data_IF_025075968000
#
_entry.id   IF_025075968000
#
_cell.length_a   1.000
_cell.length_b   1.000
_cell.length_c   1.000
_cell.angle_alpha   90.00
_cell.angle_beta   90.00
_cell.angle_gamma   90.00
#
_symmetry.space_group_name_H-M   'P 1'
#
loop_
_entity.id
_entity.type
_entity.pdbx_description
1 polymer ?
#
# COMPACT_ATOMS: atom_id res chain seq x y z
N UNK A 1 13.82 28.36 8.73
CA UNK A 1 13.07 27.24 7.71
C UNK A 1 11.26 28.49 7.06
N UNK A 2 10.75 29.09 8.70
CA UNK A 2 9.75 29.36 8.48
C UNK A 2 9.49 30.85 8.14
N UNK A 3 10.16 31.68 7.26
CA UNK A 3 10.85 33.12 6.52
C UNK A 3 10.42 33.35 5.61
N UNK A 4 11.06 32.31 4.57
CA UNK A 4 11.25 32.78 3.11
C UNK A 4 9.70 32.24 1.99
N UNK A 5 8.61 31.90 2.79
CA UNK A 5 8.32 31.22 1.90
C UNK A 5 6.37 31.77 1.85
N UNK A 6 6.35 32.12 3.35
CA UNK A 6 5.36 32.70 3.60
C UNK A 6 4.13 31.57 3.11
N UNK A 7 3.50 30.06 3.17
CA UNK A 7 3.02 29.49 2.34
C UNK A 7 2.74 29.02 3.53
N UNK A 8 1.23 28.10 3.95
CA UNK A 8 1.09 27.76 4.90
C UNK A 8 1.91 25.61 4.24
N UNK A 9 2.13 24.98 5.73
CA UNK A 9 3.04 23.82 5.74
C UNK A 9 2.48 22.91 4.69
N UNK A 10 1.24 23.05 4.29
CA UNK A 10 0.47 22.25 3.08
C UNK A 10 0.87 22.67 1.88
N UNK A 11 0.91 24.32 1.54
CA UNK A 11 1.39 24.61 0.28
C UNK A 11 3.26 24.59 0.11
N UNK A 12 3.31 24.46 0.83
CA UNK A 12 4.84 24.19 0.74
C UNK A 12 4.95 22.39 0.42
N UNK A 13 4.43 21.53 1.33
CA UNK A 13 4.55 20.18 1.14
C UNK A 13 4.56 19.81 -0.33
N UNK A 14 3.17 20.57 -1.14
CA UNK A 14 2.34 20.17 -1.95
C UNK A 14 3.04 21.15 -3.51
N UNK A 15 4.36 22.05 -3.41
CA UNK A 15 4.73 22.38 -4.43
C UNK A 15 5.56 21.49 -5.23
N UNK A 16 5.62 21.59 -6.66
CA UNK A 16 5.73 20.94 -7.78
C UNK A 16 6.99 20.91 -7.62
N UNK A 17 7.95 21.86 -7.10
CA UNK A 17 9.35 21.67 -7.04
C UNK A 17 10.33 20.93 -5.63
N UNK A 18 9.15 20.95 -4.88
CA UNK A 18 9.17 19.92 -3.62
C UNK A 18 10.20 18.91 -3.71
N UNK A 19 11.67 18.79 -3.16
CA UNK A 19 12.21 17.77 -3.61
C UNK A 19 11.95 16.44 -2.97
N UNK A 20 11.34 15.97 -1.85
CA UNK A 20 11.15 14.78 -1.14
C UNK A 20 9.32 14.21 -1.55
N UNK A 21 8.59 15.25 -1.23
CA UNK A 21 7.17 14.64 -1.31
C UNK A 21 6.80 13.63 -2.55
N UNK A 22 7.26 14.23 -3.70
CA UNK A 22 6.89 13.06 -4.71
C UNK A 22 7.58 12.08 -4.87
N UNK A 23 8.92 12.21 -4.31
CA UNK A 23 9.99 10.89 -4.36
C UNK A 23 9.24 10.25 -3.31
N UNK A 24 8.74 10.50 -2.45
CA UNK A 24 8.28 9.70 -0.82
C UNK A 24 7.16 8.85 -1.22
N UNK A 25 5.79 9.64 -2.21
CA UNK A 25 4.93 9.29 -2.08
C UNK A 25 5.07 7.94 -3.36
N UNK A 26 5.69 8.58 -4.55
CA UNK A 26 6.44 7.57 -5.41
C UNK A 26 6.63 5.97 -4.78
N UNK A 27 8.01 6.28 -3.74
CA UNK A 27 8.46 5.29 -2.92
C UNK A 27 7.78 4.47 -2.57
N UNK A 28 6.36 5.05 -1.72
CA UNK A 28 5.34 4.21 -1.30
C UNK A 28 4.55 3.51 -1.35
N UNK A 29 3.89 4.40 -2.82
CA UNK A 29 3.24 3.38 -3.89
C UNK A 29 4.53 2.23 -4.75
N UNK A 30 5.32 1.81 -4.67
CA UNK A 30 5.73 1.21 -5.00
C UNK A 30 5.94 -0.19 -4.52
N UNK A 31 6.31 0.49 -2.57
CA UNK A 31 6.26 0.00 -1.61
C UNK A 31 5.06 -1.15 -1.48
N UNK A 32 4.08 -1.28 -1.59
CA UNK A 32 2.82 -1.33 -1.80
C UNK A 32 2.62 -2.30 -2.98
N UNK A 33 3.33 -2.42 -4.05
CA UNK A 33 2.97 -3.03 -5.18
C UNK A 33 4.34 -4.04 -5.17
N UNK A 34 5.35 -3.81 -4.99
CA UNK A 34 6.44 -4.76 -3.99
C UNK A 34 7.22 -5.26 -3.56
N UNK A 35 6.58 -5.17 -1.90
CA UNK A 35 7.12 -5.47 -1.24
C UNK A 35 7.73 -4.51 -0.22
N UNK A 36 8.69 -3.98 -1.15
CA UNK A 36 10.20 -2.95 -0.61
C UNK A 36 10.09 -2.10 -1.58
N UNK A 37 10.17 -0.53 -0.51
CA UNK A 37 10.62 0.87 -1.80
C UNK A 37 11.56 0.40 -2.29
N UNK A 38 12.42 1.48 -3.72
CA UNK A 38 13.79 1.72 -3.78
C UNK A 38 14.69 2.16 -2.58
N UNK A 39 13.77 2.92 -1.57
CA UNK A 39 14.50 3.41 -0.16
C UNK A 39 13.60 2.53 0.95
N UNK A 40 14.71 1.74 1.33
CA UNK A 40 13.91 0.83 2.31
C UNK A 40 13.91 0.94 3.70
N UNK A 41 14.07 2.68 3.76
CA UNK A 41 13.81 3.38 4.99
C UNK A 41 12.55 4.52 4.67
N UNK A 42 11.47 3.86 4.54
CA UNK A 42 9.85 4.89 3.68
C UNK A 42 10.04 6.46 4.38
N UNK A 43 10.31 6.03 6.19
CA UNK A 43 10.24 7.31 6.54
C UNK A 43 11.18 7.91 6.71
N UNK A 44 11.98 7.57 6.49
CA UNK A 44 13.52 8.60 6.26
C UNK A 44 14.56 8.52 4.91
N UNK A 45 14.23 9.49 4.27
CA UNK A 45 14.77 9.48 2.69
C UNK A 45 15.93 10.76 3.53
N UNK A 46 16.33 11.21 4.23
CA UNK A 46 17.68 11.98 4.97
C UNK A 46 18.73 11.07 4.86
N UNK A 47 19.85 11.79 5.86
CA UNK A 47 21.47 11.16 5.99
C UNK A 47 21.04 9.69 6.50
N UNK A 48 20.24 10.01 7.61
CA UNK A 48 20.40 8.28 8.47
C UNK A 48 19.95 7.11 7.69
N UNK A 49 19.07 7.71 5.95
CA UNK A 49 17.92 6.58 5.58
C UNK A 49 18.68 6.08 4.69
N UNK A 50 18.61 4.84 3.80
CA UNK A 50 19.33 4.46 3.08
C UNK A 50 18.83 4.28 1.88
N UNK A 51 20.49 4.80 0.78
CA UNK A 51 20.13 5.28 -0.52
C UNK A 51 19.03 4.20 -0.84
N UNK A 52 18.63 4.94 -2.09
CA UNK A 52 17.82 4.26 -3.38
C UNK A 52 18.08 3.25 -4.35
N UNK A 53 17.96 2.19 -4.54
CA UNK A 53 18.22 1.64 -5.48
C UNK A 53 18.57 1.42 -6.65
N UNK A 54 17.41 2.19 -7.33
CA UNK A 54 17.53 2.99 -8.53
C UNK A 54 16.92 4.35 -8.21
N UNK A 55 17.56 5.30 -8.34
CA UNK A 55 18.12 6.62 -8.17
C UNK A 55 17.15 7.29 -9.29
N UNK A 56 17.60 6.97 -10.33
CA UNK A 56 16.94 7.73 -11.86
C UNK A 56 15.59 7.93 -12.09
N UNK A 57 15.18 6.20 -11.57
CA UNK A 57 13.99 5.89 -11.79
C UNK A 57 13.08 6.28 -10.90
N UNK A 58 13.38 6.60 -9.13
CA UNK A 58 12.60 6.90 -8.74
C UNK A 58 11.96 8.55 -9.04
N UNK A 59 13.16 9.46 -9.41
CA UNK A 59 13.25 10.48 -9.71
C UNK A 59 12.41 10.50 -11.00
N UNK A 60 12.59 10.00 -12.17
CA UNK A 60 11.62 10.14 -13.18
C UNK A 60 9.94 9.73 -12.53
N UNK A 61 9.85 8.91 -11.89
CA UNK A 61 8.66 8.71 -11.50
C UNK A 61 8.08 9.97 -10.98
N UNK A 62 8.92 10.57 -9.79
CA UNK A 62 8.30 11.17 -8.87
C UNK A 62 7.80 12.91 -10.04
N UNK A 63 9.12 13.04 -11.36
CA UNK A 63 8.36 13.72 -12.27
C UNK A 63 6.73 13.19 -13.03
N UNK A 64 6.83 11.91 -13.42
CA UNK A 64 5.93 11.46 -13.82
C UNK A 64 4.25 11.80 -12.86
N UNK A 65 4.87 11.47 -12.11
CA UNK A 65 3.80 12.07 -10.95
C UNK A 65 3.38 13.31 -10.47
N UNK A 66 3.85 14.40 -10.55
CA UNK A 66 3.93 15.94 -10.43
C UNK A 66 3.47 16.25 -12.05
N UNK A 67 4.07 15.97 -13.31
CA UNK A 67 3.54 16.29 -14.31
C UNK A 67 2.22 16.20 -14.97
N UNK A 68 1.81 14.61 -13.95
CA UNK A 68 0.02 14.18 -14.28
C UNK A 68 -0.54 15.17 -13.54
N UNK A 69 -0.15 15.96 -12.56
CA UNK A 69 -1.08 16.53 -11.20
C UNK A 69 -1.19 16.03 -10.09
N UNK A 70 -0.25 15.08 -10.00
CA UNK A 70 -0.28 14.20 -9.02
C UNK A 70 -1.61 12.73 -8.78
N UNK A 71 -1.76 12.65 -10.11
CA UNK A 71 -3.33 11.24 -10.51
C UNK A 71 -2.29 9.97 -10.37
N UNK A 72 -2.66 9.39 -8.84
CA UNK A 72 -2.21 8.24 -8.78
C UNK A 72 -2.53 6.80 -9.47
N UNK A 73 -3.95 7.29 -10.07
CA UNK A 73 -4.23 5.87 -10.84
C UNK A 73 -3.24 6.01 -12.00
N UNK A 74 -2.87 7.49 -12.75
CA UNK A 74 -1.56 7.35 -13.91
C UNK A 74 0.05 6.71 -13.26
N UNK A 75 0.17 6.64 -12.35
CA UNK A 75 1.34 6.23 -11.62
C UNK A 75 1.23 4.71 -11.13
N UNK A 76 -0.09 4.40 -10.91
CA UNK A 76 -0.15 2.66 -10.61
C UNK A 76 -0.44 1.96 -11.97
N UNK A 77 -0.82 2.97 -13.22
CA UNK A 77 -1.13 2.16 -14.73
C UNK A 77 0.28 2.14 -14.64
N UNK A 78 1.32 3.03 -14.93
CA UNK A 78 2.58 2.60 -15.29
C UNK A 78 3.28 2.13 -14.84
N UNK A 79 3.06 1.25 -13.29
CA UNK A 79 3.83 0.39 -12.86
C UNK A 79 2.53 -0.48 -13.17
N UNK A 80 1.73 -1.32 -13.12
CA UNK A 80 1.14 -2.26 -13.95
C UNK A 80 1.22 -2.87 -15.42
N UNK A 81 0.98 -2.03 -15.93
CA UNK A 81 1.89 -2.21 -17.36
C UNK A 81 3.50 -2.29 -17.67
N UNK A 82 3.88 -2.03 -16.65
CA UNK A 82 5.44 -2.66 -16.74
C UNK A 82 5.89 -3.83 -16.99
N UNK A 83 7.21 -3.89 -17.63
CA UNK A 83 7.81 -5.49 -17.69
C UNK A 83 8.23 -5.70 -16.63
N UNK A 84 8.37 -4.94 -15.30
CA UNK A 84 8.89 -5.26 -13.93
C UNK A 84 7.77 -6.11 -13.16
N UNK A 85 6.64 -5.70 -13.45
CA UNK A 85 5.56 -5.83 -12.67
C UNK A 85 5.07 -7.43 -13.33
N UNK A 86 5.48 -7.81 -14.62
CA UNK A 86 4.59 -8.66 -15.47
C UNK A 86 5.74 -9.65 -15.35
N UNK A 87 6.68 -9.30 -14.52
CA UNK A 87 8.31 -10.54 -14.18
C UNK A 87 7.28 -12.14 -13.53
N UNK A 88 7.80 -13.08 -13.73
CA UNK A 88 7.99 -14.48 -13.26
C UNK A 88 8.47 -14.20 -11.77
N UNK A 89 7.74 -14.98 -10.50
CA UNK A 89 8.37 -15.24 -9.82
C UNK A 89 9.68 -16.37 -9.55
N UNK A 90 9.86 -16.91 -10.24
CA UNK A 90 10.31 -17.96 -10.20
C UNK A 90 12.06 -17.96 -9.65
N UNK A 91 12.27 -18.69 -8.51
CA UNK A 91 14.02 -18.17 -8.21
C UNK A 91 15.00 -19.04 -9.09
N UNK A 92 15.54 -18.05 -9.64
CA UNK A 92 17.32 -18.38 -10.21
C UNK A 92 18.29 -18.41 -9.55
N UNK A 93 19.14 -19.90 -9.10
CA UNK A 93 20.17 -19.80 -8.03
C UNK A 93 20.94 -18.91 -8.00
N UNK A 94 21.51 -18.34 -9.47
CA UNK A 94 22.59 -17.68 -9.85
C UNK A 94 22.28 -16.17 -9.12
N UNK A 95 21.07 -16.08 -9.66
CA UNK A 95 20.69 -14.23 -9.15
C UNK A 95 20.25 -14.28 -7.46
N UNK A 96 19.71 -15.72 -6.72
CA UNK A 96 19.83 -15.09 -5.84
C UNK A 96 20.98 -15.88 -4.90
N UNK A 97 21.87 -16.04 -5.01
CA UNK A 97 23.53 -15.98 -4.92
C UNK A 97 23.74 -14.63 -5.21
N UNK A 98 23.30 -13.82 -5.57
CA UNK A 98 24.04 -12.04 -5.75
C UNK A 98 22.96 -11.18 -4.92
N UNK A 99 21.75 -11.32 -5.14
CA UNK A 99 20.33 -10.50 -4.82
C UNK A 99 18.98 -11.23 -4.09
N UNK A 100 19.40 -12.15 -3.34
CA UNK A 100 18.41 -12.85 -2.52
C UNK A 100 17.17 -12.29 -2.45
N UNK A 101 17.13 -11.03 -1.95
CA UNK A 101 15.98 -10.17 -1.77
C UNK A 101 15.27 -9.28 -2.87
N UNK A 102 15.74 -9.61 -4.39
CA UNK A 102 15.31 -9.49 -5.39
C UNK A 102 15.19 -7.56 -5.41
N UNK A 103 16.07 -7.17 -5.09
CA UNK A 103 16.65 -5.42 -4.63
C UNK A 103 16.72 -5.09 -6.20
N UNK A 104 17.06 -6.21 -7.05
CA UNK A 104 17.61 -5.21 -8.40
C UNK A 104 16.60 -5.85 -9.33
N UNK A 105 15.38 -5.93 -8.75
CA UNK A 105 14.21 -6.06 -9.82
C UNK A 105 13.91 -7.40 -11.05
N UNK A 106 15.21 -8.62 -10.88
CA UNK A 106 15.19 -9.58 -11.74
C UNK A 106 14.53 -10.45 -11.53
N UNK A 107 13.22 -10.25 -10.62
CA UNK A 107 12.57 -11.33 -10.60
C UNK A 107 11.36 -10.66 -9.50
N UNK A 108 10.05 -10.86 -10.24
CA UNK A 108 8.84 -10.22 -9.20
C UNK A 108 8.97 -10.79 -7.89
N UNK A 109 9.28 -10.08 -6.82
CA UNK A 109 9.59 -10.27 -5.32
C UNK A 109 8.10 -10.55 -4.86
N UNK A 110 8.18 -12.01 -4.34
CA UNK A 110 7.23 -12.76 -3.72
C UNK A 110 6.73 -11.82 -2.59
N UNK A 111 5.40 -11.57 -2.10
CA UNK A 111 5.55 -11.06 -0.87
C UNK A 111 4.15 -12.11 -0.41
N UNK A 112 3.54 -11.84 0.69
CA UNK A 112 2.40 -12.37 1.68
C UNK A 112 1.45 -11.16 1.20
N UNK A 113 0.05 -11.77 1.03
CA UNK A 113 -1.11 -10.49 0.57
C UNK A 113 -1.46 -9.91 2.08
N UNK A 114 -1.85 -9.15 2.10
CA UNK A 114 -2.43 -8.56 3.10
C UNK A 114 -3.95 -9.14 3.75
N UNK A 115 -4.24 -9.57 4.80
CA UNK A 115 -5.34 -10.05 5.93
C UNK A 115 -6.71 -9.89 4.54
N UNK A 116 -6.71 -8.40 4.57
CA UNK A 116 -8.12 -7.71 3.63
C UNK A 116 -8.01 -7.89 2.50
N UNK A 117 -6.80 -7.76 1.97
CA UNK A 117 -6.62 -8.39 0.19
C UNK A 117 -7.08 -9.99 -0.05
N UNK A 118 -6.58 -11.08 1.10
CA UNK A 118 -6.93 -12.64 1.19
C UNK A 118 -8.45 -12.61 1.09
N UNK A 119 -9.16 -11.97 2.30
CA UNK A 119 -10.86 -12.39 2.11
C UNK A 119 -11.37 -11.35 1.06
N UNK A 120 -10.98 -10.21 0.62
CA UNK A 120 -11.55 -9.74 -0.54
C UNK A 120 -11.49 -10.79 -1.57
N UNK A 121 -10.10 -11.22 -1.80
CA UNK A 121 -10.30 -12.46 -2.56
C UNK A 121 -11.23 -13.95 -2.72
N UNK A 122 -11.13 -14.00 -1.39
CA UNK A 122 -12.01 -15.47 -0.86
C UNK A 122 -13.23 -15.15 -1.74
N UNK A 123 -13.48 -13.85 -1.16
CA UNK A 123 -15.55 -13.53 -1.74
C UNK A 123 -15.69 -13.43 -3.42
N UNK A 124 -14.07 -12.47 -3.74
CA UNK A 124 -14.61 -12.61 -5.08
C UNK A 124 -14.52 -14.15 -6.00
N UNK A 125 -13.77 -14.75 -5.85
CA UNK A 125 -13.30 -16.14 -6.31
C UNK A 125 -14.82 -17.01 -6.16
N UNK A 126 -15.35 -16.48 -4.69
CA UNK A 126 -16.89 -17.62 -4.58
C UNK A 126 -17.86 -16.55 -5.30
N UNK A 127 -17.70 -15.40 -5.76
CA UNK A 127 -18.49 -14.85 -6.88
C UNK A 127 -19.77 -14.04 -5.82
N UNK A 128 -19.12 -14.04 -4.27
CA UNK A 128 -20.12 -13.54 -3.40
C UNK A 128 -19.75 -12.08 -2.52
N UNK A 129 -18.39 -11.91 -3.06
CA UNK A 129 -18.22 -10.56 -3.36
C UNK A 129 -19.07 -9.30 -3.72
N UNK A 130 -19.73 -8.12 -2.43
CA UNK A 130 -20.60 -7.36 -3.24
C UNK A 130 -19.91 -6.26 -3.48
N UNK A 131 -19.63 -5.54 -4.77
CA UNK A 131 -18.45 -4.56 -5.18
C UNK A 131 -19.29 -3.31 -5.01
N UNK A 132 -19.92 -3.13 -4.67
CA UNK A 132 -20.65 -1.74 -4.04
C UNK A 132 -19.72 -0.55 -3.42
N UNK A 133 -19.85 0.46 -4.22
CA UNK A 133 -19.15 1.89 -3.56
C UNK A 133 -19.36 2.71 -2.74
N UNK A 134 -18.82 3.11 -1.42
CA UNK A 134 -19.84 4.05 -0.66
C UNK A 134 -20.51 3.55 0.57
N UNK A 135 -21.41 4.41 1.02
CA UNK A 135 -22.43 3.51 2.16
C UNK A 135 -21.71 3.42 3.60
N UNK A 136 -22.56 2.68 4.31
CA UNK A 136 -21.62 2.72 6.24
C UNK A 136 -20.78 1.46 5.75
N UNK A 137 -20.27 1.59 6.90
CA UNK A 137 -19.70 0.38 7.29
C UNK A 137 -20.28 -1.24 7.89
N UNK A 138 -19.86 -2.24 7.70
CA UNK A 138 -20.56 -3.20 8.45
C UNK A 138 -19.12 -4.12 9.31
N UNK A 139 -19.78 -4.77 10.60
CA UNK A 139 -19.26 -4.72 11.48
C UNK A 139 -18.87 -6.45 11.40
N UNK A 140 -17.13 -6.89 11.75
CA UNK A 140 -17.06 -8.57 11.84
C UNK A 140 -17.21 -8.74 13.42
N UNK A 141 -17.28 -8.02 14.41
CA UNK A 141 -17.70 -7.90 15.64
C UNK A 141 -18.99 -8.00 16.28
N UNK A 142 -19.76 -8.38 17.04
CA UNK A 142 -20.56 -8.57 17.87
C UNK A 142 -20.13 -7.20 19.27
N UNK A 143 -21.22 -7.05 19.18
CA UNK A 143 -20.64 -5.40 20.94
C UNK A 143 -21.57 -5.83 21.66
N UNK A 144 -20.73 -6.17 22.93
CA UNK A 144 -21.56 -6.19 24.12
C UNK A 144 -20.83 -4.54 24.93
N UNK A 145 -22.30 -3.58 25.44
CA UNK A 145 -22.17 -2.48 25.72
C UNK A 145 -22.54 -2.46 27.05
N UNK A 146 -21.55 -3.41 27.80
CA UNK A 146 -21.98 -3.14 29.87
C UNK A 146 -20.78 -1.42 30.01
N UNK A 147 -20.34 -1.83 30.90
CA UNK A 147 -19.40 -0.40 31.24
C UNK A 147 -18.14 -0.17 30.36
N UNK A 148 -17.74 -1.33 29.91
CA UNK A 148 -16.47 -1.43 28.62
C UNK A 148 -17.39 -2.14 27.58
N UNK A 149 -16.74 -1.21 26.20
CA UNK A 149 -17.55 -2.39 25.08
C UNK A 149 -16.15 -3.55 25.12
N UNK A 150 -17.02 -4.42 25.22
CA UNK A 150 -16.39 -6.04 24.65
C UNK A 150 -16.83 -6.07 22.94
N UNK A 151 -15.88 -6.44 22.21
CA UNK A 151 -16.11 -6.98 21.10
C UNK A 151 -15.24 -8.24 20.92
N UNK A 152 -16.43 -9.60 19.95
CA UNK A 152 -16.53 -10.49 20.26
C UNK A 152 -16.65 -10.99 18.68
N UNK A 153 -15.60 -11.72 17.75
CA UNK A 153 -15.78 -11.91 16.55
C UNK A 153 -17.08 -12.95 16.23
N UNK A 154 -17.81 -12.28 14.94
CA UNK A 154 -19.26 -13.29 14.65
C UNK A 154 -18.86 -14.47 14.46
N UNK A 155 -19.57 -15.48 14.33
CA UNK A 155 -19.50 -16.67 13.87
C UNK A 155 -19.73 -17.12 12.49
N UNK A 156 -21.01 -15.73 11.91
CA UNK A 156 -21.46 -16.03 11.05
C UNK A 156 -21.62 -14.59 10.10
N UNK A 157 -21.50 -14.65 8.60
CA UNK A 157 -21.43 -13.53 8.13
C UNK A 157 -22.52 -13.81 7.12
N UNK A 158 -23.21 -12.58 6.87
CA UNK A 158 -24.58 -12.26 5.86
C UNK A 158 -23.95 -11.63 5.02
N UNK A 159 -25.10 -11.22 3.73
CA UNK A 159 -24.68 -10.63 2.19
C UNK A 159 -24.37 -9.00 2.86
N UNK A 160 -24.71 -8.48 4.29
CA UNK A 160 -24.39 -7.14 4.29
C UNK A 160 -22.36 -7.45 4.43
N UNK A 161 -22.14 -8.04 5.00
CA UNK A 161 -20.64 -8.30 5.61
C UNK A 161 -19.92 -8.63 4.75
N UNK A 162 -20.26 -8.62 3.01
CA UNK A 162 -19.57 -9.55 2.19
C UNK A 162 -19.11 -8.85 1.30
N UNK A 163 -18.93 -7.37 1.73
CA UNK A 163 -18.48 -6.45 0.65
C UNK A 163 -17.31 -6.18 1.11
N UNK A 164 -16.26 -4.88 0.11
CA UNK A 164 -14.69 -5.11 0.42
C UNK A 164 -14.64 -5.01 1.88
N UNK A 165 -13.58 -5.03 2.40
CA UNK A 165 -12.26 -5.03 3.97
C UNK A 165 -12.30 -3.69 3.72
N UNK A 166 -12.34 -2.30 3.03
CA UNK A 166 -12.20 -1.11 3.05
C UNK A 166 -13.35 -0.77 3.84
N UNK A 167 -14.50 -1.25 3.57
CA UNK A 167 -15.71 -1.23 4.97
C UNK A 167 -15.76 -1.26 5.84
N UNK A 168 -15.20 -2.30 6.50
CA UNK A 168 -15.04 -3.04 7.86
C UNK A 168 -14.51 -1.92 8.75
N UNK A 169 -15.29 -2.68 10.25
CA UNK A 169 -14.90 -1.42 10.82
C UNK A 169 -14.02 -1.84 11.76
N UNK A 170 -12.90 -1.21 12.20
CA UNK A 170 -11.68 -1.24 12.84
C UNK A 170 -11.58 -1.30 14.20
N UNK A 171 -11.43 -2.89 14.74
CA UNK A 171 -11.44 -2.55 16.16
C UNK A 171 -10.35 -2.50 16.08
N UNK A 172 -8.94 -1.76 17.16
CA UNK A 172 -8.09 -1.81 17.53
C UNK A 172 -7.52 -2.56 18.80
N UNK A 173 -8.67 -2.92 19.76
CA UNK A 173 -8.17 -4.08 20.67
C UNK A 173 -8.43 -5.73 20.42
N UNK A 174 -8.89 -6.08 19.34
CA UNK A 174 -9.42 -7.24 19.33
C UNK A 174 -9.02 -7.71 17.35
N UNK A 175 -8.41 -8.60 17.57
CA UNK A 175 -7.92 -8.97 16.02
C UNK A 175 -9.18 -10.16 15.90
N UNK A 176 -9.47 -10.52 13.86
CA UNK A 176 -10.05 -10.94 13.64
C UNK A 176 -9.19 -12.78 13.59
N UNK A 177 -10.13 -13.60 14.59
CA UNK A 177 -9.34 -14.62 14.40
C UNK A 177 -9.12 -15.64 13.37
N UNK A 178 -9.49 -15.18 12.16
CA UNK A 178 -8.84 -15.46 10.54
C UNK A 178 -7.06 -14.93 10.16
N UNK A 179 -7.53 -13.57 10.28
CA UNK A 179 -6.11 -12.85 10.39
C UNK A 179 -5.60 -12.14 11.69
N UNK A 180 -5.59 -12.52 12.41
CA UNK A 180 -4.63 -11.70 13.52
C UNK A 180 -3.71 -12.76 13.73
#
# INVERSE_FOLDING_TARGET
IKKQTGLPVVGWLARDDHPLTPRVLVNRVWQYHFGVGWVDTPNDFGRNGSAPTHPELLDWMAGELVFSGWRLKTLQRQILLSATWRQASTPVARALAVDAGSRLLWRFPPHRLEAEAIRDSILAVTGALDPRHGGPSFHLHEVDRENVYHYHPKDSFGPGEFRRMVYAYKVRMEQDAIFG
#
